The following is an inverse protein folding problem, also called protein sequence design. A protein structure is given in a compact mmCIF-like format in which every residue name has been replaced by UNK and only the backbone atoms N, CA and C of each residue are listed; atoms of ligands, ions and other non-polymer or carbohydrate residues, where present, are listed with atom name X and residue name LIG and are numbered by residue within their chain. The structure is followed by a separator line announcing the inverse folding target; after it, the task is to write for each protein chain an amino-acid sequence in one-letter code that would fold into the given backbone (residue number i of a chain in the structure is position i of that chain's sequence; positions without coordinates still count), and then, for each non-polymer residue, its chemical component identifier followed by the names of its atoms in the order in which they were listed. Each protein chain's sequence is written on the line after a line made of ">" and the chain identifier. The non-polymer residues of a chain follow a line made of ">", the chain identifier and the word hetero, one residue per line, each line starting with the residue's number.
data_IF_663568154860
#
_entry.id   IF_663568154860
#
_cell.length_a   1.000
_cell.length_b   1.000
_cell.length_c   1.000
_cell.angle_alpha   90.00
_cell.angle_beta   90.00
_cell.angle_gamma   90.00
#
_symmetry.space_group_name_H-M   'P 1'
#
loop_
_entity.id
_entity.type
_entity.pdbx_description
1 polymer ?
#
# COMPACT_ATOMS: atom_id res chain seq x y z
N UNK A 1 6.14 6.10 -16.30
CA UNK A 1 4.79 6.58 -15.38
C UNK A 1 5.24 7.10 -14.33
N UNK A 2 5.25 8.33 -13.78
CA UNK A 2 5.90 8.99 -12.24
C UNK A 2 4.63 8.55 -11.15
N UNK A 3 5.27 8.43 -10.16
CA UNK A 3 4.03 8.25 -9.20
C UNK A 3 3.48 9.64 -9.33
N UNK A 4 2.98 10.53 -9.43
CA UNK A 4 1.86 11.83 -9.25
C UNK A 4 1.07 11.61 -9.83
N UNK A 5 1.71 11.24 -11.19
CA UNK A 5 0.59 10.31 -12.69
C UNK A 5 -0.09 9.56 -11.84
N UNK A 6 0.68 8.55 -11.72
CA UNK A 6 -0.18 7.45 -10.97
C UNK A 6 -1.75 7.87 -10.17
N UNK A 7 -1.43 8.48 -9.09
CA UNK A 7 -2.27 8.82 -8.38
C UNK A 7 -3.22 10.09 -8.60
N UNK A 8 -3.12 10.83 -9.81
CA UNK A 8 -4.38 11.27 -10.71
C UNK A 8 -5.04 10.03 -11.16
N UNK A 9 -4.29 8.98 -11.95
CA UNK A 9 -5.03 8.30 -12.70
C UNK A 9 -5.73 7.60 -11.97
N UNK A 10 -5.43 7.36 -10.40
CA UNK A 10 -6.19 6.72 -9.25
C UNK A 10 -6.83 7.54 -8.98
N UNK A 11 -7.29 8.47 -9.01
CA UNK A 11 -8.23 9.04 -8.58
C UNK A 11 -9.73 9.47 -9.27
N UNK A 12 -8.94 8.70 -10.58
CA UNK A 12 -10.68 9.04 -11.67
C UNK A 12 -11.44 7.75 -11.23
N UNK A 13 -11.57 6.54 -10.53
CA UNK A 13 -12.20 5.66 -9.75
C UNK A 13 -12.12 5.74 -8.12
N UNK A 14 -11.64 6.77 -7.87
CA UNK A 14 -12.21 7.20 -6.41
C UNK A 14 -13.50 8.31 -6.20
N UNK A 15 -14.44 8.12 -4.96
CA UNK A 15 -15.07 8.55 -4.62
C UNK A 15 -14.94 10.00 -4.41
N UNK A 16 -15.71 11.11 -4.06
CA UNK A 16 -15.02 12.23 -3.98
C UNK A 16 -15.02 12.28 -2.16
N UNK A 17 -13.99 13.26 -2.13
CA UNK A 17 -13.46 13.23 -0.58
C UNK A 17 -14.70 13.86 0.50
N UNK A 18 -15.91 14.27 -0.64
CA UNK A 18 -16.86 14.62 0.53
C UNK A 18 -18.13 13.56 0.93
N UNK A 19 -17.87 12.56 0.34
CA UNK A 19 -18.43 10.91 0.42
C UNK A 19 -18.29 10.82 1.74
N UNK A 20 -20.07 10.62 2.21
CA UNK A 20 -19.99 9.69 3.72
C UNK A 20 -18.77 8.96 4.32
N UNK A 21 -18.28 9.05 5.28
CA UNK A 21 -17.34 7.98 5.81
C UNK A 21 -16.04 8.05 4.97
N UNK A 22 -16.09 9.06 4.20
CA UNK A 22 -14.53 8.34 3.03
C UNK A 22 -13.88 8.28 3.67
N UNK A 23 -13.24 8.74 4.65
CA UNK A 23 -11.77 8.17 5.39
C UNK A 23 -11.63 7.05 6.20
N UNK A 24 -13.31 6.45 6.51
CA UNK A 24 -13.23 5.09 7.23
C UNK A 24 -13.40 4.42 5.87
N UNK A 25 -14.22 4.30 4.77
CA UNK A 25 -14.08 3.88 3.65
C UNK A 25 -12.84 3.44 2.86
N UNK A 26 -11.87 4.16 3.14
CA UNK A 26 -10.26 4.33 2.48
C UNK A 26 -9.48 3.20 3.46
N UNK A 27 -9.70 3.53 4.35
CA UNK A 27 -8.67 2.86 5.77
C UNK A 27 -9.39 1.25 5.66
N UNK A 28 -10.67 0.97 5.61
CA UNK A 28 -11.29 -0.63 5.91
C UNK A 28 -11.06 -1.21 4.37
N UNK A 29 -11.16 -0.45 2.69
CA UNK A 29 -10.56 -0.91 1.74
C UNK A 29 -8.86 -1.10 2.06
N UNK A 30 -8.17 -0.31 2.46
CA UNK A 30 -6.88 -1.15 2.33
C UNK A 30 -6.23 -1.98 3.69
N UNK A 31 -7.35 -2.17 4.35
CA UNK A 31 -6.72 -3.40 5.53
C UNK A 31 -7.28 -4.37 4.50
N UNK A 32 -8.67 -4.63 3.93
CA UNK A 32 -9.27 -5.35 3.05
C UNK A 32 -8.17 -6.24 1.98
N UNK A 33 -7.90 -5.00 1.14
CA UNK A 33 -7.38 -5.40 0.47
C UNK A 33 -5.83 -6.35 0.61
N UNK A 34 -5.10 -5.59 1.48
CA UNK A 34 -4.01 -6.43 2.28
C UNK A 34 -4.00 -7.57 2.88
N UNK A 35 -5.57 -7.88 3.47
CA UNK A 35 -6.10 -9.39 3.86
C UNK A 35 -6.10 -10.08 2.88
N UNK A 36 -6.81 -9.72 1.62
CA UNK A 36 -6.64 -10.14 0.71
C UNK A 36 -5.41 -11.10 0.48
N UNK A 37 -4.25 -10.18 0.33
CA UNK A 37 -3.09 -10.92 0.05
C UNK A 37 -2.50 -11.98 0.88
N UNK A 38 -2.63 -11.80 2.06
CA UNK A 38 -2.74 -13.06 3.47
C UNK A 38 -3.65 -14.50 2.96
N UNK A 39 -4.64 -14.01 2.63
CA UNK A 39 -6.10 -14.85 1.94
C UNK A 39 -5.17 -15.64 1.10
N UNK A 40 -5.08 -15.40 0.48
CA UNK A 40 -4.16 -15.85 -1.04
C UNK A 40 -2.81 -17.20 -0.34
N UNK A 41 -1.84 -16.50 0.53
CA UNK A 41 -1.15 -17.37 0.90
C UNK A 41 -1.89 -18.48 1.52
N UNK A 42 -2.60 -18.28 2.60
CA UNK A 42 -3.94 -19.26 3.65
C UNK A 42 -3.92 -20.39 2.57
N UNK A 43 -4.95 -19.89 1.79
CA UNK A 43 -5.35 -20.85 0.97
C UNK A 43 -4.38 -21.61 -0.42
N UNK A 44 -2.87 -21.00 -1.09
CA UNK A 44 -2.05 -22.16 -1.32
C UNK A 44 -1.36 -23.14 -0.04
N UNK A 45 -1.73 -22.64 1.03
CA UNK A 45 -1.17 -23.58 2.12
C UNK A 45 -2.03 -24.73 2.33
N UNK A 46 -3.54 -24.20 2.35
CA UNK A 46 -4.44 -25.13 2.13
C UNK A 46 -4.86 -26.11 1.35
N UNK A 47 -4.59 -25.80 -0.34
CA UNK A 47 -5.36 -26.53 -0.76
C UNK A 47 -4.41 -26.71 -1.93
N UNK A 48 -3.04 -26.59 -2.10
CA UNK A 48 -2.44 -26.20 -2.74
C UNK A 48 -0.54 -26.86 -2.43
N UNK A 49 -0.62 -27.47 -0.96
CA UNK A 49 0.33 -28.49 -0.54
C UNK A 49 1.52 -27.34 -0.61
N UNK A 50 1.14 -26.21 -0.18
CA UNK A 50 2.20 -24.49 -0.01
C UNK A 50 3.26 -24.63 -1.40
N UNK A 51 3.09 -24.86 -2.28
CA UNK A 51 2.80 -24.83 -4.06
C UNK A 51 3.56 -23.15 -4.06
N UNK A 52 4.30 -22.12 -3.62
CA UNK A 52 4.31 -20.96 -3.76
C UNK A 52 4.91 -20.31 -5.28
N UNK A 53 5.48 -21.40 -6.65
CA UNK A 53 5.58 -20.96 -7.81
C UNK A 53 4.99 -19.74 -8.29
N UNK A 54 3.79 -19.80 -7.87
CA UNK A 54 2.75 -19.23 -8.67
C UNK A 54 1.98 -17.92 -7.80
N UNK A 55 2.84 -17.47 -6.88
CA UNK A 55 2.02 -16.60 -5.73
C UNK A 55 2.28 -15.16 -6.82
N UNK A 56 3.20 -14.61 -7.16
CA UNK A 56 3.96 -13.58 -8.18
C UNK A 56 2.49 -13.23 -9.29
N UNK A 57 2.45 -14.18 -9.60
CA UNK A 57 0.91 -13.89 -10.31
C UNK A 57 -0.19 -13.64 -9.36
N UNK A 58 -0.43 -14.17 -8.50
CA UNK A 58 -1.69 -13.86 -7.46
C UNK A 58 -1.69 -12.55 -6.85
N UNK A 59 -0.25 -12.04 -6.72
CA UNK A 59 0.04 -11.20 -5.89
C UNK A 59 -0.02 -10.10 -6.83
N UNK A 60 0.04 -9.72 -7.73
CA UNK A 60 0.16 -8.43 -9.03
C UNK A 60 -0.75 -7.78 -8.87
N UNK A 61 -2.57 -8.27 -9.24
CA UNK A 61 -3.31 -7.51 -8.84
C UNK A 61 -3.96 -7.12 -7.47
N UNK A 62 -3.15 -7.71 -6.82
CA UNK A 62 -4.00 -7.29 -4.81
C UNK A 62 -2.73 -6.22 -4.80
N UNK A 63 -1.89 -6.56 -4.84
CA UNK A 63 -0.52 -5.14 -4.73
C UNK A 63 -1.08 -4.12 -4.94
N UNK A 64 -1.61 -3.80 -6.68
CA UNK A 64 -2.01 -2.67 -7.52
C UNK A 64 -3.24 -2.04 -6.31
N UNK A 65 -3.91 -3.16 -6.06
CA UNK A 65 -5.36 -2.66 -5.47
C UNK A 65 -5.43 -2.24 -4.01
N UNK A 66 -3.74 -2.53 -3.57
CA UNK A 66 -3.12 -1.63 -2.11
C UNK A 66 -2.60 -0.44 -2.53
N UNK A 67 -1.88 -0.53 -3.80
CA UNK A 67 -1.26 0.74 -4.05
C UNK A 67 -2.44 1.99 -4.51
N UNK A 68 -3.51 1.73 -4.76
CA UNK A 68 -4.44 2.43 -5.31
C UNK A 68 -5.14 2.96 -4.08
N UNK A 69 -5.83 2.59 -2.54
CA UNK A 69 -6.07 3.09 -1.56
C UNK A 69 -5.02 3.91 -0.74
N UNK A 70 -3.66 3.42 -1.06
CA UNK A 70 -2.39 4.54 -0.67
C UNK A 70 -2.06 5.65 -1.32
N UNK A 71 -2.74 5.45 -2.39
CA UNK A 71 -2.55 6.89 -3.36
C UNK A 71 -3.71 7.73 -2.74
N UNK A 72 -4.27 7.27 -3.30
CA UNK A 72 -6.19 7.92 -2.95
C UNK A 72 -6.17 8.55 -1.43
N UNK A 73 -5.96 7.31 -0.43
CA UNK A 73 -6.03 7.91 0.78
C UNK A 73 -4.68 8.77 1.40
N UNK A 74 -4.07 9.14 0.63
CA UNK A 74 -2.99 10.38 0.38
C UNK A 74 -3.23 11.41 -0.23
N UNK A 75 -4.52 11.32 -0.74
CA UNK A 75 -5.22 12.32 -1.45
C UNK A 75 -6.14 12.87 -0.53
N UNK A 76 -6.72 11.92 -0.11
CA UNK A 76 -7.54 12.55 1.47
C UNK A 76 -7.24 13.73 1.60
N UNK A 77 -5.56 13.32 2.69
CA UNK A 77 -5.36 14.27 3.10
C UNK A 77 -4.49 15.18 2.66
N UNK A 78 -4.31 15.56 1.18
CA UNK A 78 -3.74 16.36 0.47
C UNK A 78 -2.24 16.51 -0.15
N UNK A 79 -2.20 15.23 0.43
CA UNK A 79 -0.29 14.55 0.45
C UNK A 79 0.14 14.00 -1.13
N UNK A 80 0.76 14.21 -1.57
CA UNK A 80 1.35 13.66 -2.91
C UNK A 80 2.11 12.40 -2.58
N UNK A 81 1.45 11.29 -3.31
CA UNK A 81 2.49 9.95 -3.52
C UNK A 81 3.77 9.56 -3.37
N UNK A 82 4.07 11.02 -4.06
CA UNK A 82 5.77 11.32 -4.36
C UNK A 82 6.56 11.82 -3.11
N UNK A 83 5.90 12.79 -2.27
CA UNK A 83 6.33 13.06 -1.33
C UNK A 83 6.05 12.00 0.34
N UNK A 84 5.21 11.19 -0.29
CA UNK A 84 5.27 9.92 0.55
C UNK A 84 6.65 8.91 0.46
N UNK A 85 6.85 8.86 -0.68
CA UNK A 85 7.89 7.63 -1.33
C UNK A 85 9.18 8.10 -1.00
N UNK A 86 9.24 9.61 -1.20
CA UNK A 86 10.44 10.59 -1.28
C UNK A 86 10.96 10.11 0.30
N UNK A 87 9.99 11.08 1.12
CA UNK A 87 9.96 11.10 2.82
C UNK A 87 10.40 9.35 3.35
N UNK A 88 10.10 8.54 3.12
CA UNK A 88 10.28 7.20 3.16
C UNK A 88 11.29 6.65 2.81
N UNK A 89 12.25 6.80 1.95
CA UNK A 89 13.51 6.68 1.58
C UNK A 89 14.55 7.27 2.02
N UNK A 90 14.16 8.74 2.12
CA UNK A 90 14.94 10.07 3.28
C UNK A 90 15.83 8.82 4.43
N UNK A 91 14.41 8.44 5.22
CA UNK A 91 14.10 7.96 6.88
C UNK A 91 15.04 6.79 6.05
N UNK A 92 15.04 5.52 5.55
CA UNK A 92 15.34 4.72 5.14
C UNK A 92 17.06 4.81 5.37
N UNK A 93 17.18 5.75 4.38
CA UNK A 93 18.33 6.18 4.26
C UNK A 93 19.43 6.64 5.39
N UNK A 94 18.10 7.61 6.06
CA UNK A 94 19.46 8.20 7.89
C UNK A 94 19.57 6.88 8.10
N UNK A 95 18.45 5.74 8.36
CA UNK A 95 18.31 4.82 9.46
C UNK A 95 19.97 3.81 9.11
N UNK A 96 19.85 3.62 7.69
CA UNK A 96 21.00 2.93 7.29
C UNK A 96 22.47 3.34 7.95
N UNK A 97 22.13 4.41 7.37
CA UNK A 97 23.79 5.37 7.65
C UNK A 97 24.12 5.34 9.22
N UNK A 98 23.37 5.61 10.15
CA UNK A 98 23.13 5.95 11.54
C UNK A 98 23.19 4.17 12.18
N UNK A 99 23.08 3.09 11.36
CA UNK A 99 22.80 2.10 11.91
C UNK A 99 21.96 1.46 12.82
N UNK A 100 20.77 2.30 12.72
CA UNK A 100 19.18 2.26 13.25
C UNK A 100 18.31 1.07 12.26
N UNK A 101 18.45 0.64 11.26
CA UNK A 101 17.51 -0.36 10.64
C UNK A 101 16.84 -1.01 11.31
N UNK A 102 17.37 -1.59 12.35
CA UNK A 102 16.51 -2.47 13.28
C UNK A 102 16.38 -1.55 14.30
N UNK A 103 15.76 -2.23 15.21
CA UNK A 103 14.87 -1.72 16.38
C UNK A 103 13.56 -1.26 16.38
N UNK A 104 12.74 -0.23 17.07
CA UNK A 104 11.44 0.46 16.74
C UNK A 104 11.37 1.61 16.69
N UNK A 105 9.96 2.46 16.50
CA UNK A 105 9.66 3.45 16.58
C UNK A 105 10.20 4.42 15.43
N UNK A 106 9.32 5.05 15.07
CA UNK A 106 9.27 5.86 13.95
C UNK A 106 10.08 6.81 14.11
N UNK A 107 10.80 7.29 14.71
CA UNK A 107 11.97 8.75 15.31
C UNK A 107 13.60 7.75 15.69
N UNK A 108 13.48 6.60 15.61
CA UNK A 108 15.13 5.95 15.64
C UNK A 108 15.88 6.25 14.59
#
# INVERSE_FOLDING_TARGET
>A
MQLNDYQKLALRTARPKTADNELMHLLLGLVGESGEIAEKVKKVIRDQNSDFSKLDELFEKELGDVLWHIAVLADYFDISLEKIAQQNIDKLASRLERGKIGGSGDDR
#
